data_IF_275591564450
#
_entry.id   IF_275591564450
#
_cell.length_a   1.000
_cell.length_b   1.000
_cell.length_c   1.000
_cell.angle_alpha   90.00
_cell.angle_beta   90.00
_cell.angle_gamma   90.00
#
_symmetry.space_group_name_H-M   'P 1'
#
loop_
_entity.id
_entity.type
_entity.pdbx_description
1 polymer ?
#
# COMPACT_ATOMS: atom_id res chain seq x y z
N UNK A 1 31.15 -34.75 -26.40
CA UNK A 1 30.86 -34.69 -24.60
C UNK A 1 31.54 -32.61 -24.96
N UNK A 2 30.42 -32.01 -25.28
CA UNK A 2 30.89 -30.47 -25.31
C UNK A 2 30.18 -29.47 -24.32
N UNK A 3 30.91 -29.23 -22.34
CA UNK A 3 30.37 -28.50 -21.47
C UNK A 3 31.01 -26.86 -22.23
N UNK A 4 29.89 -26.62 -22.23
CA UNK A 4 29.15 -25.00 -22.21
C UNK A 4 29.68 -24.79 -20.93
N UNK A 5 30.99 -24.06 -20.39
CA UNK A 5 31.03 -23.51 -19.33
C UNK A 5 31.19 -21.86 -19.62
N UNK A 6 29.34 -21.76 -18.67
CA UNK A 6 28.64 -20.33 -18.97
C UNK A 6 29.27 -19.65 -17.11
N UNK A 7 29.83 -18.25 -17.76
CA UNK A 7 30.74 -17.42 -16.44
C UNK A 7 29.98 -17.48 -15.29
N UNK A 8 30.50 -17.27 -14.72
CA UNK A 8 30.30 -17.56 -13.01
C UNK A 8 29.40 -16.16 -12.65
N UNK A 9 29.64 -15.19 -13.83
CA UNK A 9 29.24 -13.89 -13.40
C UNK A 9 27.70 -13.79 -13.90
N UNK A 10 27.55 -14.44 -14.73
CA UNK A 10 25.80 -14.64 -15.11
C UNK A 10 25.40 -15.36 -14.13
N UNK A 11 25.78 -16.40 -13.19
CA UNK A 11 25.19 -17.07 -12.24
C UNK A 11 24.71 -16.08 -10.94
N UNK A 12 25.77 -14.92 -10.87
CA UNK A 12 25.52 -13.70 -9.80
C UNK A 12 24.40 -12.92 -10.32
N UNK A 13 24.34 -12.61 -11.87
CA UNK A 13 22.89 -11.89 -12.18
C UNK A 13 21.94 -12.53 -11.94
N UNK A 14 21.64 -13.54 -12.73
CA UNK A 14 21.02 -14.47 -12.32
C UNK A 14 20.22 -14.78 -11.40
N UNK A 15 20.87 -14.86 -10.05
CA UNK A 15 21.01 -14.79 -9.08
C UNK A 15 20.18 -13.69 -8.37
N UNK A 16 20.57 -12.27 -8.54
CA UNK A 16 20.35 -10.64 -8.44
C UNK A 16 19.16 -10.59 -9.02
N UNK A 17 19.01 -11.54 -10.03
CA UNK A 17 17.43 -10.86 -10.84
C UNK A 17 16.26 -11.66 -9.93
N UNK A 18 16.84 -13.59 -9.51
CA UNK A 18 16.12 -13.81 -8.92
C UNK A 18 15.71 -13.41 -7.54
N UNK A 19 16.60 -12.96 -6.43
CA UNK A 19 16.60 -12.21 -5.43
C UNK A 19 15.77 -11.47 -5.95
N UNK A 20 15.30 -10.28 -6.84
CA UNK A 20 14.51 -9.52 -7.31
C UNK A 20 12.60 -10.39 -7.58
N UNK A 21 13.01 -11.52 -7.96
CA UNK A 21 11.82 -12.41 -8.12
C UNK A 21 11.14 -13.10 -6.67
N UNK A 22 12.33 -13.21 -5.10
CA UNK A 22 12.10 -13.84 -3.84
C UNK A 22 11.09 -13.13 -3.20
N UNK A 23 10.44 -13.90 -3.07
CA UNK A 23 9.13 -13.68 -1.70
C UNK A 23 8.08 -12.58 -2.46
N UNK A 24 7.78 -12.42 -3.43
CA UNK A 24 5.67 -12.49 -3.09
C UNK A 24 5.35 -13.41 -2.34
N UNK A 25 5.23 -13.44 -1.19
CA UNK A 25 4.43 -13.82 -0.03
C UNK A 25 3.32 -12.93 -0.28
N UNK A 26 2.19 -13.85 -1.08
CA UNK A 26 0.85 -13.36 -0.87
C UNK A 26 0.51 -13.38 0.62
N UNK A 27 0.61 -11.58 0.25
CA UNK A 27 0.14 -11.31 2.06
C UNK A 27 -1.33 -12.17 1.97
N UNK A 28 -1.65 -12.68 2.78
CA UNK A 28 -2.58 -13.30 3.58
C UNK A 28 -3.14 -11.93 3.88
N UNK A 29 -3.95 -11.35 3.51
CA UNK A 29 -4.42 -10.21 3.81
C UNK A 29 -5.99 -9.85 4.70
N UNK A 30 -5.94 -9.36 5.80
CA UNK A 30 -6.98 -9.37 6.63
C UNK A 30 -8.28 -9.41 6.58
N UNK A 31 -9.27 -10.79 6.60
CA UNK A 31 -10.60 -10.44 6.61
C UNK A 31 -11.44 -10.39 7.85
N UNK A 32 -12.01 -9.19 7.35
CA UNK A 32 -13.04 -8.64 8.51
C UNK A 32 -14.00 -9.68 8.93
N UNK A 33 -14.49 -9.79 10.26
CA UNK A 33 -15.46 -10.62 10.52
C UNK A 33 -16.57 -9.70 10.45
N UNK A 34 -17.55 -10.52 10.48
CA UNK A 34 -19.17 -9.66 10.70
C UNK A 34 -20.10 -10.16 12.26
N UNK A 35 -19.77 -9.55 13.05
CA UNK A 35 -20.30 -9.38 14.60
C UNK A 35 -21.80 -9.91 14.47
N UNK A 36 -22.66 -10.83 14.21
CA UNK A 36 -23.94 -11.38 14.66
C UNK A 36 -25.20 -10.57 15.20
N UNK A 37 -24.89 -9.43 15.54
CA UNK A 37 -25.49 -8.09 16.32
C UNK A 37 -25.00 -7.02 15.59
N UNK A 38 -24.05 -7.17 14.61
CA UNK A 38 -23.78 -5.50 13.81
C UNK A 38 -25.33 -5.65 12.59
N UNK A 39 -25.27 -4.15 11.93
CA UNK A 39 -26.15 -4.05 11.15
C UNK A 39 -25.46 -4.31 9.67
N UNK A 40 -26.65 -4.73 9.04
CA UNK A 40 -25.98 -5.36 7.72
C UNK A 40 -25.07 -4.45 6.95
N UNK A 41 -25.43 -3.25 6.71
CA UNK A 41 -24.92 -1.69 6.11
C UNK A 41 -24.75 -1.01 7.37
N UNK A 42 -23.53 0.04 6.88
CA UNK A 42 -23.32 1.25 7.79
C UNK A 42 -22.22 1.86 6.84
N UNK A 43 -22.11 3.20 6.97
CA UNK A 43 -21.18 4.48 6.13
C UNK A 43 -20.39 3.91 7.53
N UNK A 44 -18.71 3.92 6.89
CA UNK A 44 -17.28 4.06 7.63
C UNK A 44 -16.88 4.98 6.67
N UNK A 45 -15.30 4.78 7.31
CA UNK A 45 -14.25 5.69 6.44
C UNK A 45 -13.27 4.38 6.45
N UNK A 46 -12.41 4.43 4.94
CA UNK A 46 -11.15 3.65 4.78
C UNK A 46 -10.13 5.03 4.16
N UNK A 47 -8.68 4.68 5.18
CA UNK A 47 -7.67 6.23 4.94
C UNK A 47 -7.17 5.64 3.73
N UNK A 48 -7.00 6.58 2.70
CA UNK A 48 -6.35 6.87 2.15
C UNK A 48 -4.74 7.80 2.04
N UNK A 49 -3.85 6.99 1.65
CA UNK A 49 -2.45 7.94 1.55
C UNK A 49 -1.81 8.68 0.22
N UNK A 50 -2.61 10.24 0.31
CA UNK A 50 -1.85 10.44 -1.44
C UNK A 50 -0.26 10.39 -2.31
N UNK A 51 -0.19 9.25 -2.73
CA UNK A 51 0.95 9.04 -3.48
C UNK A 51 1.36 9.72 -5.29
N UNK A 52 2.66 10.37 -4.90
CA UNK A 52 3.07 10.62 -6.12
C UNK A 52 3.27 9.62 -6.87
N UNK A 53 3.55 9.66 -8.59
CA UNK A 53 2.77 10.77 -9.39
C UNK A 53 1.24 10.54 -9.59
N UNK A 54 0.73 9.86 -9.44
CA UNK A 54 -0.82 9.41 -9.53
C UNK A 54 -1.98 9.91 -8.69
N UNK A 55 -1.91 9.92 -7.38
CA UNK A 55 -2.79 10.15 -6.50
C UNK A 55 -2.49 11.06 -5.61
N UNK A 56 -1.92 12.57 -6.26
CA UNK A 56 -2.13 14.19 -5.78
C UNK A 56 -2.83 14.87 -5.63
N UNK A 57 -3.89 14.56 -5.90
CA UNK A 57 -5.48 15.95 -6.47
C UNK A 57 -6.76 14.34 -5.70
N UNK A 58 -7.40 15.33 -5.62
CA UNK A 58 -8.77 14.57 -4.94
C UNK A 58 -9.37 13.94 -6.21
N UNK A 59 -9.76 14.42 -7.65
CA UNK A 59 -10.08 13.35 -8.55
C UNK A 59 -9.64 12.85 -8.73
N UNK A 60 -8.40 12.21 -8.60
CA UNK A 60 -7.28 11.26 -9.57
C UNK A 60 -7.89 9.74 -8.45
N UNK A 61 -8.03 10.38 -7.22
CA UNK A 61 -8.50 9.73 -6.09
C UNK A 61 -9.86 9.05 -6.03
N UNK A 62 -10.62 10.00 -5.36
CA UNK A 62 -11.88 9.91 -6.32
C UNK A 62 -12.40 8.98 -7.18
N UNK A 63 -11.82 8.83 -8.59
CA UNK A 63 -11.86 8.31 -9.51
C UNK A 63 -11.99 6.59 -9.08
N UNK A 64 -10.83 6.25 -8.81
CA UNK A 64 -10.73 5.41 -8.02
C UNK A 64 -11.86 4.37 -6.69
N UNK A 65 -12.09 5.18 -6.43
CA UNK A 65 -13.10 4.79 -5.53
C UNK A 65 -14.50 5.05 -6.33
N UNK A 66 -14.55 5.57 -7.05
CA UNK A 66 -16.28 5.72 -8.15
C UNK A 66 -16.91 6.95 -7.16
N UNK A 67 -16.47 7.78 -7.14
CA UNK A 67 -17.34 9.22 -6.68
C UNK A 67 -16.99 10.33 -6.64
N UNK A 68 -17.50 10.94 -6.09
CA UNK A 68 -16.94 12.70 -6.56
C UNK A 68 -15.77 13.18 -5.42
N UNK A 69 -15.42 14.02 -5.62
CA UNK A 69 -14.13 14.41 -4.71
C UNK A 69 -14.68 15.30 -3.49
N UNK A 70 -16.38 16.22 -3.44
CA UNK A 70 -16.32 16.52 -2.35
C UNK A 70 -16.71 15.63 -1.01
N UNK A 71 -17.03 14.65 -0.78
CA UNK A 71 -17.22 13.79 0.41
C UNK A 71 -15.77 13.69 1.09
N UNK A 72 -15.00 13.22 0.10
CA UNK A 72 -13.49 13.09 0.31
C UNK A 72 -13.17 14.51 1.21
N UNK A 73 -13.28 15.44 0.42
CA UNK A 73 -12.38 16.86 0.92
C UNK A 73 -13.43 17.01 2.17
N UNK A 74 -14.57 16.83 2.45
CA UNK A 74 -15.49 17.38 3.83
C UNK A 74 -14.94 16.46 4.56
N UNK A 75 -15.15 15.25 4.61
CA UNK A 75 -14.75 14.05 5.35
C UNK A 75 -12.82 14.21 5.89
N UNK A 76 -11.97 14.78 5.08
CA UNK A 76 -10.62 15.00 5.09
C UNK A 76 -9.85 16.54 5.90
N UNK A 77 -11.64 17.21 6.23
CA UNK A 77 -11.00 18.58 6.88
C UNK A 77 -9.97 19.50 5.37
N UNK A 78 -10.67 19.27 3.89
CA UNK A 78 -9.49 19.87 2.95
C UNK A 78 -11.14 21.05 2.36
N UNK A 79 -10.46 22.61 2.40
CA UNK A 79 -11.56 23.45 2.28
C UNK A 79 -11.86 23.31 0.47
N UNK A 80 -10.82 23.01 -0.19
CA UNK A 80 -11.03 23.28 -1.88
C UNK A 80 -10.61 21.80 -2.45
N UNK A 81 -11.60 21.25 -3.25
CA UNK A 81 -11.81 20.07 -3.76
C UNK A 81 -10.93 19.69 -5.11
N UNK A 82 -10.70 20.84 -5.41
CA UNK A 82 -8.97 21.54 -6.88
C UNK A 82 -7.82 21.71 -5.68
N UNK A 83 -7.84 21.14 -4.58
CA UNK A 83 -6.56 21.74 -4.12
C UNK A 83 -5.57 20.46 -3.88
N UNK A 84 -4.29 21.02 -4.39
CA UNK A 84 -3.34 19.88 -4.75
C UNK A 84 -2.89 19.17 -3.22
N UNK A 85 -2.74 17.83 -3.45
CA UNK A 85 -2.39 17.11 -2.20
C UNK A 85 -0.65 16.89 -1.98
N UNK A 86 0.13 16.66 -1.18
CA UNK A 86 1.20 16.30 -0.77
C UNK A 86 1.19 14.73 -0.23
N UNK A 87 2.50 14.45 -1.07
CA UNK A 87 2.58 12.50 -0.89
C UNK A 87 2.42 12.92 0.64
N UNK A 88 1.89 11.43 0.91
CA UNK A 88 1.66 11.08 2.35
C UNK A 88 0.52 11.62 3.44
N UNK A 89 0.03 12.91 2.42
CA UNK A 89 -1.46 13.43 3.32
C UNK A 89 -2.42 12.19 3.70
N UNK A 90 -2.49 12.24 4.23
CA UNK A 90 -3.72 11.04 5.19
C UNK A 90 -5.52 11.59 5.03
N UNK A 91 -6.28 10.77 3.75
CA UNK A 91 -7.61 11.62 3.46
C UNK A 91 -8.52 10.25 4.24
N UNK A 92 -9.70 10.86 4.61
CA UNK A 92 -10.90 9.76 4.97
C UNK A 92 -11.30 9.58 3.79
N UNK A 93 -11.61 8.18 3.28
CA UNK A 93 -12.60 8.20 2.09
C UNK A 93 -13.89 7.40 2.36
N UNK A 94 -15.16 8.17 2.86
CA UNK A 94 -16.55 7.36 2.86
C UNK A 94 -16.74 6.24 2.04
N UNK A 95 -17.18 5.44 2.65
CA UNK A 95 -17.36 3.96 2.15
C UNK A 95 -18.78 3.57 2.85
N UNK A 96 -19.29 2.77 1.72
CA UNK A 96 -20.75 2.07 2.98
C UNK A 96 -20.56 0.61 3.03
N UNK A 97 -19.83 0.24 3.97
CA UNK A 97 -19.87 -0.81 4.39
C UNK A 97 -21.01 -1.89 4.48
N UNK A 98 -20.85 -3.28 3.62
CA UNK A 98 -21.52 -4.21 3.95
C UNK A 98 -20.78 -5.73 4.89
N UNK A 99 -22.25 -6.03 5.81
CA UNK A 99 -21.57 -7.35 6.38
C UNK A 99 -22.32 -8.41 6.38
N UNK A 100 -21.96 -9.28 5.81
CA UNK A 100 -22.41 -10.83 5.35
C UNK A 100 -21.85 -11.85 5.83
N UNK A 101 -22.28 -13.01 5.49
CA UNK A 101 -21.51 -14.34 6.19
C UNK A 101 -20.08 -14.76 5.12
N UNK A 102 -19.83 -13.73 4.11
CA UNK A 102 -18.37 -13.61 3.54
C UNK A 102 -17.55 -12.84 3.88
N UNK A 103 -18.07 -11.96 4.50
CA UNK A 103 -16.80 -11.08 5.51
C UNK A 103 -17.63 -9.86 5.58
N UNK A 104 -16.58 -8.53 6.07
CA UNK A 104 -17.34 -7.19 5.88
C UNK A 104 -16.12 -6.31 4.98
N UNK A 105 -16.86 -5.92 3.94
CA UNK A 105 -16.19 -5.40 2.78
C UNK A 105 -17.45 -3.88 2.17
N UNK A 106 -16.69 -3.03 1.65
CA UNK A 106 -17.07 -2.18 0.81
C UNK A 106 -17.46 -1.99 -0.75
N UNK A 107 -17.73 -2.38 -1.39
CA UNK A 107 -17.55 -2.81 -2.93
C UNK A 107 -17.54 -1.47 -3.90
N UNK A 108 -16.89 -1.30 -4.46
CA UNK A 108 -16.77 -0.02 -5.28
C UNK A 108 -16.17 -0.94 -6.51
N UNK A 109 -16.94 -0.08 -7.34
CA UNK A 109 -16.90 -0.64 -9.13
C UNK A 109 -16.02 -0.01 -9.79
N UNK A 110 -14.80 -0.45 -10.33
CA UNK A 110 -13.40 -0.04 -10.91
C UNK A 110 -13.40 -0.26 -12.57
N UNK A 111 -12.96 0.28 -13.20
CA UNK A 111 -12.42 -0.20 -15.12
C UNK A 111 -11.18 -0.17 -15.49
N UNK A 112 -10.98 -1.51 -15.42
CA UNK A 112 -9.39 -1.89 -15.75
C UNK A 112 -9.43 -1.01 -16.72
N UNK A 113 -7.96 -0.32 -16.92
CA UNK A 113 -7.29 0.87 -17.78
C UNK A 113 -6.05 -0.75 -18.11
N UNK A 114 -5.35 -0.04 -18.85
CA UNK A 114 -4.05 -0.52 -19.51
C UNK A 114 -3.11 -0.46 -18.50
N UNK A 115 -2.27 -1.59 -18.83
CA UNK A 115 -1.31 -2.27 -17.82
C UNK A 115 -1.88 -2.14 -15.96
N UNK A 116 -3.23 -2.51 -16.14
CA UNK A 116 -3.47 -2.86 -14.32
C UNK A 116 -3.35 -4.45 -14.08
N UNK A 117 -2.87 -4.50 -12.91
CA UNK A 117 -3.29 -5.81 -12.56
C UNK A 117 -3.63 -6.49 -11.24
N UNK A 118 -3.97 -7.12 -10.80
CA UNK A 118 -4.37 -7.70 -9.14
C UNK A 118 -3.59 -6.81 -8.40
N UNK A 119 -2.11 -7.28 -8.38
CA UNK A 119 -1.30 -6.78 -7.84
C UNK A 119 -1.02 -5.00 -7.81
N UNK A 120 -0.86 -4.13 -8.67
CA UNK A 120 -0.49 -3.28 -8.60
C UNK A 120 -1.81 -2.42 -8.24
N UNK A 121 -2.97 -2.92 -9.07
CA UNK A 121 -4.21 -2.76 -8.06
C UNK A 121 -4.57 -2.17 -6.53
N UNK A 122 -4.37 -3.52 -6.08
CA UNK A 122 -4.19 -4.01 -4.15
C UNK A 122 -3.49 -3.09 -3.61
N UNK A 123 -2.22 -3.41 -3.61
CA UNK A 123 -0.76 -3.19 -3.22
C UNK A 123 -0.66 -1.36 -3.36
N UNK A 124 -0.43 -0.98 -4.55
CA UNK A 124 -0.60 0.28 -5.37
C UNK A 124 -1.74 1.39 -5.29
N UNK A 125 -2.33 0.65 -5.98
CA UNK A 125 -3.94 1.73 -6.32
C UNK A 125 -4.38 1.85 -4.94
N UNK A 126 -5.03 0.70 -4.30
CA UNK A 126 -5.55 0.66 -3.09
C UNK A 126 -4.49 0.33 -1.57
N UNK A 127 -3.45 0.30 -2.42
CA UNK A 127 -2.37 0.23 -0.40
C UNK A 127 -3.15 -0.74 0.02
N UNK A 128 -3.25 -2.01 -0.05
CA UNK A 128 -3.55 -2.93 0.54
C UNK A 128 -5.02 -2.57 1.46
N UNK A 129 -5.34 -1.83 1.00
CA UNK A 129 -7.30 -1.83 1.55
C UNK A 129 -8.28 -2.98 1.20
N UNK A 130 -7.46 -3.54 0.38
CA UNK A 130 -8.29 -4.88 -0.24
C UNK A 130 -7.39 -6.46 -0.41
N UNK A 131 -7.48 -7.50 0.11
CA UNK A 131 -6.41 -8.38 -0.14
C UNK A 131 -6.78 -8.95 -1.43
N UNK A 132 -5.54 -9.82 -2.44
CA UNK A 132 -5.18 -10.30 -3.41
C UNK A 132 -6.45 -11.36 -3.67
N UNK A 133 -6.55 -12.07 -2.31
CA UNK A 133 -7.41 -13.23 -2.18
C UNK A 133 -8.59 -12.82 -2.19
N UNK A 134 -9.12 -11.57 -1.77
CA UNK A 134 -10.43 -11.50 -1.81
C UNK A 134 -11.09 -10.62 -3.28
N UNK A 135 -10.16 -10.04 -3.80
CA UNK A 135 -9.95 -9.58 -5.28
C UNK A 135 -10.63 -10.98 -6.15
N UNK A 136 -9.64 -11.82 -6.02
CA UNK A 136 -10.16 -13.07 -6.65
C UNK A 136 -11.21 -13.72 -6.60
N UNK A 137 -12.01 -13.61 -5.17
CA UNK A 137 -12.78 -14.30 -4.94
C UNK A 137 -14.05 -13.23 -5.16
N UNK A 138 -14.26 -11.80 -5.69
CA UNK A 138 -15.41 -11.25 -5.89
C UNK A 138 -14.91 -11.16 -7.52
N UNK A 139 -14.14 -11.58 -7.96
CA UNK A 139 -14.75 -11.33 -9.27
C UNK A 139 -14.01 -12.56 -10.07
N UNK A 140 -14.48 -13.66 -9.88
CA UNK A 140 -13.92 -15.02 -10.47
C UNK A 140 -14.28 -15.21 -11.90
N UNK A 141 -13.38 -15.70 -12.39
CA UNK A 141 -12.69 -15.99 -14.05
C UNK A 141 -12.00 -14.88 -14.70
N UNK A 142 -11.55 -14.23 -13.86
CA UNK A 142 -10.15 -12.89 -14.52
C UNK A 142 -9.08 -13.53 -14.20
N UNK A 143 -8.37 -13.41 -14.95
CA UNK A 143 -6.79 -13.67 -14.90
C UNK A 143 -6.19 -12.98 -14.27
N UNK A 144 -5.32 -12.74 -12.84
CA UNK A 144 -4.84 -11.59 -12.04
C UNK A 144 -3.99 -10.94 -12.62
N UNK A 145 -3.24 -11.40 -13.52
CA UNK A 145 -1.71 -11.13 -14.25
C UNK A 145 -2.60 -10.55 -15.77
N UNK A 146 -3.68 -10.56 -16.21
CA UNK A 146 -3.85 -10.27 -17.48
C UNK A 146 -5.40 -9.88 -17.62
N UNK A 147 -5.59 -8.42 -17.24
CA UNK A 147 -6.85 -7.80 -17.53
C UNK A 147 -6.94 -7.21 -18.91
N UNK A 148 -8.21 -7.24 -19.17
CA UNK A 148 -8.19 -6.60 -20.45
C UNK A 148 -8.87 -5.29 -20.07
N UNK A 149 -8.52 -4.62 -20.33
CA UNK A 149 -9.03 -2.81 -20.57
C UNK A 149 -10.50 -2.89 -21.13
N UNK A 150 -11.09 -1.58 -20.31
CA UNK A 150 -12.20 -1.60 -20.01
C UNK A 150 -13.07 -2.68 -19.43
N UNK A 151 -12.81 -3.58 -19.10
CA UNK A 151 -13.60 -4.53 -17.63
C UNK A 151 -13.79 -4.08 -16.57
N UNK A 152 -15.07 -3.94 -16.21
CA UNK A 152 -15.68 -3.67 -14.97
C UNK A 152 -15.30 -4.60 -13.87
N UNK A 153 -15.22 -4.22 -13.02
CA UNK A 153 -14.09 -5.50 -11.82
C UNK A 153 -14.78 -4.88 -10.61
N UNK A 154 -15.33 -5.68 -9.48
CA UNK A 154 -15.30 -5.56 -7.98
C UNK A 154 -13.88 -5.32 -6.96
N UNK A 155 -14.02 -4.11 -6.22
CA UNK A 155 -12.80 -3.64 -5.69
C UNK A 155 -13.75 -4.19 -4.32
N UNK A 156 -13.50 -5.24 -3.64
CA UNK A 156 -13.53 -5.26 -2.01
C UNK A 156 -13.03 -4.47 -0.94
N UNK A 157 -13.02 -3.22 -0.73
CA UNK A 157 -11.81 -3.18 0.35
C UNK A 157 -12.51 -3.25 1.66
N UNK A 158 -11.61 -3.92 2.34
CA UNK A 158 -11.70 -4.17 3.73
C UNK A 158 -12.46 -3.65 4.45
N UNK A 159 -13.57 -3.53 5.38
CA UNK A 159 -13.99 -2.62 6.21
C UNK A 159 -14.74 -3.28 7.44
N UNK A 160 -15.25 -2.55 8.55
CA UNK A 160 -16.16 -3.19 9.63
C UNK A 160 -17.64 -2.03 9.84
N UNK A 161 -18.66 -3.12 10.45
CA UNK A 161 -19.78 -2.37 10.87
C UNK A 161 -19.52 -2.33 12.19
N UNK A 162 -19.54 -1.37 12.97
CA UNK A 162 -19.57 -1.36 14.88
C UNK A 162 -20.82 -2.16 15.32
N UNK A 163 -20.45 -2.88 16.25
CA UNK A 163 -21.14 -4.38 17.23
C UNK A 163 -22.50 -2.75 17.93
N UNK A 164 -23.44 -3.96 18.19
CA UNK A 164 -24.77 -2.79 18.86
C UNK A 164 -24.00 -2.75 20.07
N UNK A 165 -22.89 -3.11 20.65
CA UNK A 165 -22.87 -3.21 22.08
C UNK A 165 -21.13 -1.83 21.77
N UNK A 166 -20.48 -2.10 20.65
CA UNK A 166 -19.87 -0.75 20.48
C UNK A 166 -20.50 0.30 20.42
N UNK A 167 -22.02 0.59 19.06
CA UNK A 167 -22.64 1.89 19.00
C UNK A 167 -23.01 1.80 20.54
N UNK A 168 -23.36 1.39 21.44
CA UNK A 168 -24.11 1.94 22.76
C UNK A 168 -23.07 2.30 23.37
N UNK A 169 -21.82 1.80 23.46
CA UNK A 169 -20.30 2.49 23.95
C UNK A 169 -19.94 4.20 23.43
N UNK A 170 -21.07 4.35 22.27
CA UNK A 170 -20.68 5.16 21.72
C UNK A 170 -19.56 5.36 20.34
N UNK A 171 -19.25 4.48 19.97
CA UNK A 171 -18.56 3.75 18.89
C UNK A 171 -19.33 4.24 17.61
N UNK A 172 -18.91 5.67 16.94
CA UNK A 172 -19.75 5.53 15.63
C UNK A 172 -19.27 5.10 14.54
N UNK A 173 -17.91 4.74 14.05
CA UNK A 173 -17.12 4.63 13.25
C UNK A 173 -15.99 3.46 13.77
N UNK A 174 -15.68 2.47 12.84
CA UNK A 174 -14.72 1.93 12.94
C UNK A 174 -13.75 1.83 11.53
N UNK A 175 -12.55 2.95 11.49
CA UNK A 175 -12.16 3.05 10.54
C UNK A 175 -11.28 2.46 9.70
N UNK A 176 -11.03 1.96 8.73
CA UNK A 176 -10.13 1.21 8.19
C UNK A 176 -8.73 1.98 8.14
N UNK A 177 -7.62 1.22 8.60
CA UNK A 177 -6.58 2.41 8.21
C UNK A 177 -4.97 0.94 8.05
N UNK A 178 -4.11 1.50 7.08
CA UNK A 178 -3.51 0.51 6.75
C UNK A 178 -2.28 0.74 7.63
N UNK A 179 -1.78 -0.33 8.22
CA UNK A 179 -0.57 0.41 9.44
C UNK A 179 0.45 0.08 8.91
N UNK A 180 1.36 1.26 8.86
CA UNK A 180 2.95 1.90 8.72
C UNK A 180 4.03 1.45 9.49
N UNK A 181 5.45 0.91 8.76
CA UNK A 181 6.35 0.64 9.42
C UNK A 181 6.61 1.05 10.77
N UNK A 182 6.66 2.53 10.64
CA UNK A 182 7.13 3.06 11.50
C UNK A 182 5.66 3.81 12.82
N UNK A 183 4.42 3.09 12.62
CA UNK A 183 3.25 3.53 13.22
C UNK A 183 3.82 3.30 14.89
N UNK A 184 3.02 3.67 15.57
CA UNK A 184 2.94 2.69 17.04
C UNK A 184 1.27 3.58 17.35
N UNK A 185 1.00 2.82 18.30
CA UNK A 185 -0.60 2.98 19.30
C UNK A 185 -0.38 4.04 19.62
N UNK A 186 0.17 4.85 20.20
CA UNK A 186 0.32 6.38 20.39
C UNK A 186 0.07 6.97 20.01
N UNK A 187 0.52 7.26 18.68
CA UNK A 187 0.91 8.17 17.34
C UNK A 187 -0.60 7.86 16.49
N UNK A 188 -0.83 6.51 16.48
CA UNK A 188 -2.14 6.64 15.48
C UNK A 188 -3.35 6.49 16.18
N UNK A 189 -3.45 6.37 17.59
CA UNK A 189 -4.32 7.10 18.27
C UNK A 189 -5.04 8.13 18.46
N UNK A 190 -3.87 9.19 18.51
CA UNK A 190 -3.95 10.35 18.95
C UNK A 190 -4.63 11.11 17.43
N UNK A 191 -3.75 10.74 16.42
CA UNK A 191 -3.87 11.09 15.08
C UNK A 191 -5.66 10.94 14.78
N UNK A 192 -6.27 9.76 14.87
CA UNK A 192 -8.06 9.38 15.17
C UNK A 192 -8.43 10.06 15.89
N UNK A 193 -8.11 10.53 17.09
CA UNK A 193 -8.55 10.50 18.39
C UNK A 193 -9.11 9.30 19.16
N UNK A 194 -8.71 8.29 18.77
CA UNK A 194 -8.58 7.37 19.34
C UNK A 194 -8.57 6.63 20.60
N UNK A 195 -9.24 5.81 21.74
CA UNK A 195 -8.81 5.29 22.69
C UNK A 195 -8.11 4.04 22.63
N UNK A 196 -6.37 4.05 23.03
CA UNK A 196 -5.81 3.16 22.81
C UNK A 196 -6.18 2.03 23.11
N UNK A 197 -6.62 1.55 24.63
CA UNK A 197 -7.39 0.17 24.98
C UNK A 197 -8.50 0.09 23.82
N UNK A 198 -9.71 0.71 23.28
CA UNK A 198 -10.32 -0.25 22.11
C UNK A 198 -9.71 -0.03 20.91
N UNK A 199 -8.66 0.51 20.24
CA UNK A 199 -7.78 0.30 19.37
C UNK A 199 -7.27 -0.99 19.35
N UNK A 200 -6.62 -1.60 20.40
CA UNK A 200 -5.85 -2.61 20.70
C UNK A 200 -6.81 -3.59 21.04
N UNK A 201 -7.99 -3.76 21.47
CA UNK A 201 -8.83 -4.84 22.10
C UNK A 201 -9.56 -5.08 20.45
N UNK A 202 -9.98 -3.89 19.39
CA UNK A 202 -10.36 -4.56 18.52
C UNK A 202 -9.46 -5.10 17.07
N UNK A 203 -8.34 -5.12 18.02
CA UNK A 203 -7.07 -5.43 16.66
C UNK A 203 -6.29 -6.24 17.83
N UNK A 204 -7.12 -7.20 18.37
CA UNK A 204 -6.29 -8.74 18.87
C UNK A 204 -4.81 -8.28 19.77
N UNK A 205 -5.12 -6.98 20.23
CA UNK A 205 -4.11 -6.65 21.25
C UNK A 205 -2.39 -6.65 20.76
N UNK A 206 -2.17 -7.09 19.77
CA UNK A 206 -0.67 -7.14 19.33
C UNK A 206 -0.97 -6.29 17.66
N UNK A 207 -0.56 -5.32 17.49
CA UNK A 207 -0.39 -4.27 16.37
C UNK A 207 1.17 -4.39 15.92
N UNK A 208 2.09 -4.80 16.54
CA UNK A 208 3.80 -5.01 15.74
C UNK A 208 4.40 -5.76 14.55
N UNK A 209 2.68 -6.91 14.85
CA UNK A 209 3.10 -7.57 13.31
C UNK A 209 1.92 -6.96 11.89
N UNK A 210 1.51 -6.00 12.38
CA UNK A 210 0.61 -5.39 11.42
C UNK A 210 1.05 -4.31 9.80
N UNK A 211 2.36 -4.54 10.00
CA UNK A 211 2.62 -3.41 8.89
C UNK A 211 2.34 -3.66 7.45
N UNK A 212 1.70 -2.94 6.97
CA UNK A 212 0.87 -3.26 5.69
C UNK A 212 -0.56 -3.74 5.73
N UNK A 213 -0.94 -4.02 7.05
CA UNK A 213 -2.52 -4.62 7.28
C UNK A 213 -2.99 -4.01 7.41
N UNK A 214 -4.19 -3.89 7.09
CA UNK A 214 -5.84 -3.22 7.47
C UNK A 214 -6.08 -3.32 8.76
N UNK A 215 -6.04 -2.53 9.42
CA UNK A 215 -6.44 -2.81 11.21
C UNK A 215 -7.68 -1.44 11.32
N UNK A 216 -8.46 -1.45 12.52
CA UNK A 216 -9.50 -1.11 12.41
C UNK A 216 -9.37 0.25 13.60
N UNK A 217 -10.45 0.97 13.34
CA UNK A 217 -9.79 2.14 14.70
C UNK A 217 -10.97 2.59 15.19
N UNK A 218 -11.54 2.54 16.12
CA UNK A 218 -12.68 2.66 16.79
C UNK A 218 -12.97 4.00 17.22
N UNK A 219 -13.89 4.96 17.19
CA UNK A 219 -13.86 6.80 16.71
C UNK A 219 -15.42 6.65 17.46
N UNK A 220 -15.18 8.02 18.13
CA UNK A 220 -17.02 8.12 18.99
C UNK A 220 -17.62 9.09 17.53
N UNK A 221 -16.88 10.11 17.16
CA UNK A 221 -16.84 10.89 16.27
C UNK A 221 -15.88 11.24 15.17
N UNK A 222 -15.91 11.48 13.74
CA UNK A 222 -15.03 11.62 12.41
C UNK A 222 -13.94 12.22 13.11
N UNK A 223 -12.62 11.94 13.16
CA UNK A 223 -11.45 12.87 13.57
C UNK A 223 -10.90 14.04 12.66
N UNK A 224 -10.41 15.42 12.89
CA UNK A 224 -10.47 16.39 12.40
C UNK A 224 -8.60 15.85 11.86
N UNK A 225 -8.80 15.38 10.85
CA UNK A 225 -7.27 15.51 10.37
C UNK A 225 -6.32 16.60 10.11
N UNK A 226 -4.97 16.62 10.93
CA UNK A 226 -4.18 17.76 10.11
C UNK A 226 -3.82 17.63 8.81
N UNK A 227 -4.22 18.77 8.16
CA UNK A 227 -4.45 19.01 7.01
C UNK A 227 -2.60 19.81 6.96
N UNK A 228 -1.97 19.74 6.07
CA UNK A 228 -0.62 20.33 5.52
C UNK A 228 -0.87 21.86 4.99
N UNK A 229 -0.82 22.91 5.59
CA UNK A 229 -0.77 24.52 4.78
C UNK A 229 -0.40 24.02 3.45
N UNK A 230 -1.16 25.17 3.08
CA UNK A 230 -0.59 25.40 1.40
C UNK A 230 1.01 25.50 1.07
N UNK A 231 1.13 26.39 2.38
CA UNK A 231 2.72 27.17 2.41
C UNK A 231 3.79 26.24 3.63
N UNK A 232 3.82 25.91 2.86
CA UNK A 232 5.78 25.20 3.25
C UNK A 232 6.09 24.73 2.12
N UNK A 233 7.11 24.75 1.15
CA UNK A 233 7.41 23.82 -0.16
C UNK A 233 8.87 23.54 0.98
N UNK A 234 9.03 23.04 2.03
CA UNK A 234 10.77 22.48 2.28
C UNK A 234 10.90 21.44 1.83
N UNK A 235 11.37 21.99 0.00
CA UNK A 235 12.28 20.29 -0.78
C UNK A 235 13.53 19.97 -0.18
N UNK A 236 13.06 19.18 0.43
CA UNK A 236 14.36 18.16 1.14
C UNK A 236 14.79 17.31 0.25
N UNK A 237 16.04 18.26 -0.67
CA UNK A 237 16.19 17.13 -1.41
C UNK A 237 18.05 16.84 -0.67
N UNK A 238 17.65 15.55 -0.43
CA UNK A 238 18.68 14.57 0.37
C UNK A 238 18.93 13.45 -0.76
N UNK A 239 17.34 13.00 -1.51
CA UNK A 239 17.98 11.77 -2.67
C UNK A 239 18.64 11.98 -3.39
N UNK A 240 18.65 13.26 -4.32
CA UNK A 240 19.12 13.35 -5.38
C UNK A 240 20.78 13.19 -5.20
N UNK A 241 21.30 13.76 -4.26
CA UNK A 241 22.97 13.05 -4.09
C UNK A 241 23.14 11.92 -3.53
N UNK A 242 22.33 11.26 -3.08
CA UNK A 242 22.93 9.99 -2.72
C UNK A 242 22.72 9.01 -3.99
N UNK A 243 21.38 8.81 -4.61
CA UNK A 243 21.34 8.23 -5.94
C UNK A 243 22.62 8.74 -7.12
N UNK A 244 23.38 10.12 -6.99
CA UNK A 244 24.41 9.88 -7.73
C UNK A 244 25.76 9.99 -6.86
N UNK A 245 25.52 9.97 -5.82
CA UNK A 245 27.23 9.21 -5.40
C UNK A 245 26.93 7.47 -5.31
N UNK A 246 26.01 7.04 -5.18
CA UNK A 246 25.95 5.43 -5.72
C UNK A 246 26.51 5.13 -6.75
N UNK A 247 25.54 5.69 -7.66
CA UNK A 247 25.66 5.48 -9.08
C UNK A 247 27.13 5.58 -9.38
N UNK A 248 28.36 6.48 -9.36
CA UNK A 248 29.52 7.12 -9.51
C UNK A 248 30.11 6.36 -8.89
N UNK A 249 30.06 5.90 -7.51
CA UNK A 249 30.92 4.95 -6.46
C UNK A 249 30.85 3.39 -7.11
N UNK A 250 29.29 2.75 -7.64
CA UNK A 250 29.31 1.77 -8.34
C UNK A 250 30.18 1.94 -9.44
N UNK A 251 30.44 2.60 -10.45
CA UNK A 251 31.47 2.72 -11.81
C UNK A 251 32.56 2.62 -11.44
N UNK A 252 33.07 3.57 -10.45
CA UNK A 252 34.46 3.32 -9.77
C UNK A 252 34.85 2.02 -10.14
N UNK A 253 34.15 1.29 -8.47
CA UNK A 253 34.53 0.07 -8.29
C UNK A 253 34.31 -0.79 -9.20
N UNK A 254 33.61 -0.96 -10.32
CA UNK A 254 33.82 -1.98 -11.50
C UNK A 254 35.18 -1.76 -12.36
N UNK A 255 35.03 -0.05 -12.30
CA UNK A 255 36.36 -0.58 -13.80
C UNK A 255 37.71 -0.54 -12.98
N UNK A 256 37.41 -0.39 -11.42
CA UNK A 256 39.17 -1.17 -10.52
C UNK A 256 38.85 -2.76 -10.67
N UNK A 257 37.46 -2.93 -10.20
CA UNK A 257 37.45 -4.83 -10.41
C UNK A 257 38.35 -5.32 -11.80
N UNK A 258 37.40 -4.97 -13.19
CA UNK A 258 38.07 -5.35 -14.65
C UNK A 258 39.39 -5.23 -14.54
N UNK A 259 39.89 -3.77 -14.36
CA UNK A 259 41.34 -3.75 -14.46
C UNK A 259 42.36 -4.52 -13.55
N UNK A 260 41.92 -4.75 -12.48
CA UNK A 260 42.73 -5.82 -11.19
C UNK A 260 42.35 -7.11 -12.48
N UNK A 261 41.51 -7.57 -12.56
CA UNK A 261 41.22 -9.03 -13.36
C UNK A 261 42.39 -8.84 -14.30
N UNK A 262 42.27 -8.41 -15.19
CA UNK A 262 43.05 -8.48 -16.34
C UNK A 262 44.57 -7.97 -15.90
N UNK A 263 45.07 -7.27 -15.23
CA UNK A 263 46.57 -7.40 -14.33
C UNK A 263 46.31 -8.69 -13.99
N UNK A 264 45.63 -9.31 -13.16
CA UNK A 264 45.72 -10.63 -12.59
C UNK A 264 46.39 -11.59 -13.79
N UNK A 265 45.08 -11.57 -14.65
CA UNK A 265 45.09 -12.73 -15.95
C UNK A 265 46.30 -12.88 -17.02
N UNK A 266 46.82 -11.14 -17.31
CA UNK A 266 48.44 -11.03 -18.16
C UNK A 266 49.50 -11.47 -17.20
N UNK A 267 49.47 -11.50 -15.67
CA UNK A 267 50.54 -12.01 -15.18
C UNK A 267 50.61 -13.11 -14.87
N UNK A 268 49.49 -13.90 -14.88
CA UNK A 268 49.00 -15.31 -15.50
C UNK A 268 49.75 -16.21 -16.42
N UNK A 269 49.44 -15.31 -17.62
CA UNK A 269 49.89 -15.28 -19.02
C UNK A 269 51.21 -15.53 -19.45
N UNK A 270 51.73 -15.01 -18.54
CA UNK A 270 53.82 -14.23 -18.69
C UNK A 270 54.07 -15.62 -17.46
N UNK A 271 53.68 -15.93 -16.99
CA UNK A 271 53.59 -17.35 -15.76
C UNK A 271 54.10 -18.30 -17.19
N UNK A 272 52.98 -18.58 -17.48
CA UNK A 272 52.85 -19.96 -18.36
C UNK A 272 53.68 -19.93 -19.60
N UNK A 273 54.06 -18.69 -20.09
CA UNK A 273 54.55 -18.71 -21.37
C UNK A 273 56.39 -18.94 -20.55
N UNK A 274 56.89 -18.99 -19.72
CA UNK A 274 58.31 -19.14 -19.19
C UNK A 274 58.58 -20.73 -19.31
#
# INVERSE_FOLDING_TARGET
MSAIFLSSSSHALFLALLFFFTNISALSGTKFTCPADSPPSRETYVTYRAKSPNFLSLTNISDIFSMSPLPIAKASNIEAEDSKLIPDQLLLIPVTCGCNKNGSFANITYTIKQGDSYFILSTISYQNLTSYLEWENFNPGLRPTLLSKDIKIVVPLSCKCPSKNQLNKGIKYLITYVWQANDNVTLVSSKFSASQADMLTENNHNLTASTNLPILIPVNSLPKLDQPSSSERKRSTPKLALIIGISLGSAFFILVLTLSLVYVYCLKMKRLNR
#
